data_IF_413273269977
#
_entry.id   IF_413273269977
#
_cell.length_a   1.000
_cell.length_b   1.000
_cell.length_c   1.000
_cell.angle_alpha   90.00
_cell.angle_beta   90.00
_cell.angle_gamma   90.00
#
_symmetry.space_group_name_H-M   'P 1'
#
loop_
_entity.id
_entity.type
_entity.pdbx_description
1 polymer ?
#
# COMPACT_ATOMS: atom_id res chain seq x y z
N UNK A 1 9.91 -6.79 -21.74
CA UNK A 1 8.51 -7.08 -20.73
C UNK A 1 8.56 -7.78 -19.58
N UNK A 2 9.13 -7.57 -19.03
CA UNK A 2 9.63 -8.98 -18.00
C UNK A 2 7.32 -9.11 -17.54
N UNK A 3 7.00 -10.48 -17.40
CA UNK A 3 5.87 -10.98 -17.33
C UNK A 3 5.63 -11.01 -15.68
N UNK A 4 4.44 -9.38 -15.41
CA UNK A 4 4.47 -9.46 -14.16
C UNK A 4 3.67 -10.34 -13.31
N UNK A 5 3.81 -11.08 -12.64
CA UNK A 5 3.44 -12.28 -12.16
C UNK A 5 1.93 -11.96 -11.31
N UNK A 6 0.62 -12.71 -11.11
CA UNK A 6 -0.23 -12.00 -10.55
C UNK A 6 0.38 -11.64 -8.76
N UNK A 7 1.46 -10.73 -8.74
CA UNK A 7 1.50 -10.36 -7.29
C UNK A 7 1.05 -9.68 -6.80
N UNK A 8 -0.22 -8.21 -7.59
CA UNK A 8 -1.03 -7.62 -7.19
C UNK A 8 -2.15 -8.20 -6.99
N UNK A 9 -2.75 -7.63 -5.59
CA UNK A 9 -4.43 -8.37 -5.82
C UNK A 9 -5.34 -7.48 -6.03
N UNK A 10 -6.63 -8.10 -6.29
CA UNK A 10 -7.46 -6.71 -6.70
C UNK A 10 -8.12 -6.65 -5.43
N UNK A 11 -9.03 -5.58 -5.21
CA UNK A 11 -9.78 -5.41 -3.78
C UNK A 11 -10.41 -4.22 -4.14
N UNK A 12 -11.54 -4.50 -3.20
CA UNK A 12 -12.92 -3.21 -2.93
C UNK A 12 -11.93 -2.25 -2.13
N UNK A 13 -12.17 -0.83 -2.74
CA UNK A 13 -11.71 -0.27 -1.57
C UNK A 13 -12.89 0.16 -0.44
N UNK A 14 -14.25 -0.02 -0.66
CA UNK A 14 -15.32 0.31 0.06
C UNK A 14 -15.21 -1.14 1.05
N UNK A 15 -15.16 -2.24 0.79
CA UNK A 15 -14.81 -3.33 1.75
C UNK A 15 -13.52 -3.02 2.60
N UNK A 16 -12.84 -2.16 1.86
CA UNK A 16 -11.23 -1.98 2.91
C UNK A 16 -11.37 -1.12 4.19
N UNK A 17 -12.73 -0.26 3.55
CA UNK A 17 -13.35 1.24 4.51
C UNK A 17 -13.80 0.15 5.35
N UNK A 18 -14.95 -0.55 4.86
CA UNK A 18 -15.96 -1.28 5.96
C UNK A 18 -15.15 -2.06 7.22
N UNK A 19 -14.53 -3.09 6.77
CA UNK A 19 -12.89 -3.87 7.44
C UNK A 19 -12.15 -3.04 8.48
N UNK A 20 -11.85 -2.13 7.89
CA UNK A 20 -11.07 -1.03 8.98
C UNK A 20 -11.69 -0.56 9.53
N UNK A 21 -13.19 -0.33 9.82
CA UNK A 21 -14.37 0.62 10.73
C UNK A 21 -14.47 -0.10 11.64
N UNK A 22 -14.86 -1.85 11.36
CA UNK A 22 -14.90 -3.28 12.05
C UNK A 22 -14.30 -3.25 13.14
N UNK A 23 -12.77 -3.06 12.43
CA UNK A 23 -11.64 -3.24 12.97
C UNK A 23 -10.70 -2.71 13.77
N UNK A 24 -11.85 -1.73 14.16
CA UNK A 24 -11.16 -0.29 14.49
C UNK A 24 -9.76 0.23 14.10
N UNK A 25 -9.47 0.30 12.81
CA UNK A 25 -8.06 0.73 12.04
C UNK A 25 -7.33 -1.04 12.08
N UNK A 26 -7.14 -1.88 12.74
CA UNK A 26 -6.46 -3.20 12.76
C UNK A 26 -6.53 -3.46 11.37
N UNK A 27 -7.68 -4.20 10.42
CA UNK A 27 -7.90 -4.42 9.12
C UNK A 27 -6.81 -3.29 8.25
N UNK A 28 -6.12 -2.01 8.74
CA UNK A 28 -5.79 -1.36 7.64
C UNK A 28 -4.08 -1.91 7.93
N UNK A 29 -3.72 -1.92 8.88
CA UNK A 29 -2.39 -2.14 9.12
C UNK A 29 -2.29 -3.55 8.35
N UNK A 30 -3.31 -4.65 8.49
CA UNK A 30 -2.84 -5.92 7.76
C UNK A 30 -3.33 -5.32 6.30
N UNK A 31 -3.96 -4.71 5.48
CA UNK A 31 -3.77 -4.21 4.55
C UNK A 31 -2.73 -3.50 4.17
N UNK A 32 -2.11 -2.87 4.40
CA UNK A 32 -0.95 -1.97 4.21
C UNK A 32 0.44 -3.10 4.36
N UNK A 33 0.14 -4.03 5.21
CA UNK A 33 0.92 -5.36 5.18
C UNK A 33 1.30 -6.31 4.06
N UNK A 34 0.20 -6.39 3.43
CA UNK A 34 -0.35 -6.94 2.20
C UNK A 34 0.40 -6.26 1.01
N UNK A 35 -0.53 -4.71 0.82
CA UNK A 35 0.62 -4.01 -0.09
C UNK A 35 1.99 -4.16 -0.38
N UNK A 36 2.57 -4.09 0.53
CA UNK A 36 4.26 -3.88 0.90
C UNK A 36 4.47 -5.53 0.76
N UNK A 37 3.81 -6.91 0.72
CA UNK A 37 4.51 -7.97 0.31
C UNK A 37 4.36 -7.48 -1.09
N UNK A 38 3.18 -7.04 -1.79
CA UNK A 38 2.79 -7.08 -3.26
C UNK A 38 4.07 -6.72 -4.01
N UNK A 39 3.74 -5.24 -3.50
CA UNK A 39 4.61 -4.42 -4.37
C UNK A 39 6.50 -4.53 -4.14
N UNK A 40 7.02 -5.39 -2.74
CA UNK A 40 8.03 -6.38 -3.38
C UNK A 40 8.22 -6.87 -3.92
N UNK A 41 7.33 -8.03 -4.26
CA UNK A 41 7.16 -9.00 -5.32
C UNK A 41 7.42 -8.38 -6.71
N UNK A 42 6.47 -7.43 -6.90
CA UNK A 42 6.34 -6.78 -8.24
C UNK A 42 7.53 -5.68 -8.66
N UNK A 43 8.26 -5.17 -7.35
CA UNK A 43 9.39 -4.09 -7.95
C UNK A 43 10.86 -5.02 -7.71
N UNK A 44 10.90 -6.09 -6.87
CA UNK A 44 11.94 -6.40 -6.70
C UNK A 44 12.68 -6.01 -5.46
N UNK A 45 12.27 -5.20 -4.78
CA UNK A 45 12.94 -4.28 -3.93
C UNK A 45 13.53 -5.18 -2.58
N UNK A 46 14.57 -5.31 -2.48
CA UNK A 46 15.00 -5.40 -0.91
C UNK A 46 14.95 -5.12 0.33
N UNK A 47 13.38 -5.12 1.05
CA UNK A 47 13.10 -4.41 1.88
C UNK A 47 12.02 -5.84 3.17
N UNK A 48 12.07 -5.47 4.60
CA UNK A 48 11.25 -6.42 4.90
C UNK A 48 9.67 -5.73 5.14
N UNK A 49 8.87 -6.41 4.55
CA UNK A 49 7.12 -5.87 4.44
C UNK A 49 6.89 -5.78 6.01
N UNK A 50 7.32 -6.68 6.69
CA UNK A 50 6.97 -6.88 8.45
C UNK A 50 7.59 -5.37 9.15
N UNK A 51 8.78 -5.20 8.87
CA UNK A 51 9.32 -4.17 9.76
C UNK A 51 8.54 -2.77 9.16
N UNK A 52 7.93 -2.71 8.02
CA UNK A 52 7.81 -1.27 7.25
C UNK A 52 6.07 -0.97 7.40
N UNK A 53 5.59 -2.15 7.89
CA UNK A 53 4.35 -2.20 8.57
C UNK A 53 4.65 -1.85 9.85
N UNK A 54 5.02 -2.35 10.41
CA UNK A 54 5.56 -2.04 12.12
C UNK A 54 6.12 -0.45 12.36
N UNK A 55 6.42 0.09 11.77
CA UNK A 55 6.64 1.79 11.55
C UNK A 55 5.81 2.51 11.48
N UNK A 56 4.51 1.84 11.17
CA UNK A 56 3.05 2.70 11.47
C UNK A 56 2.52 2.82 12.75
N UNK A 57 2.86 1.73 13.67
CA UNK A 57 2.63 2.04 14.84
C UNK A 57 3.60 3.40 15.43
N UNK A 58 5.03 3.43 15.11
CA UNK A 58 6.00 4.50 15.38
C UNK A 58 5.36 5.99 14.84
N UNK A 59 5.01 6.69 15.61
CA UNK A 59 4.60 8.27 15.61
C UNK A 59 5.91 8.85 14.68
N UNK A 60 5.56 9.38 13.61
CA UNK A 60 6.45 10.35 13.07
C UNK A 60 7.28 9.24 12.04
N UNK A 61 7.38 8.42 12.52
CA UNK A 61 7.94 7.13 11.06
C UNK A 61 7.36 6.96 10.34
N UNK A 62 6.22 6.78 11.11
CA UNK A 62 5.10 6.43 9.78
C UNK A 62 5.14 7.14 8.71
N UNK A 63 5.62 8.80 8.73
CA UNK A 63 5.65 9.65 7.15
C UNK A 63 6.71 9.32 6.60
N UNK A 64 7.75 8.02 6.48
CA UNK A 64 8.77 7.68 6.19
C UNK A 64 8.97 6.31 5.34
N UNK A 65 7.72 5.90 6.35
CA UNK A 65 7.25 4.83 5.47
C UNK A 65 6.64 4.76 4.45
N UNK A 66 5.23 5.35 4.36
CA UNK A 66 4.59 6.19 3.81
C UNK A 66 5.13 6.53 2.21
N UNK A 67 6.52 7.13 2.31
CA UNK A 67 6.71 7.43 1.33
C UNK A 67 7.60 6.71 0.45
N UNK A 68 8.23 5.99 0.87
CA UNK A 68 8.76 4.52 0.55
C UNK A 68 7.70 4.07 -0.17
N UNK A 69 6.67 3.68 0.10
CA UNK A 69 5.50 3.02 -0.11
C UNK A 69 5.26 3.45 -1.46
N UNK A 70 5.09 5.07 -1.13
CA UNK A 70 4.55 5.73 -2.40
C UNK A 70 5.65 5.75 -3.42
N UNK A 71 7.32 5.67 -3.54
CA UNK A 71 8.36 5.49 -4.17
C UNK A 71 7.90 3.68 -4.80
N UNK A 72 8.17 2.50 -4.24
CA UNK A 72 7.57 1.39 -4.86
C UNK A 72 6.36 0.97 -5.61
N UNK A 73 5.38 1.82 -4.96
CA UNK A 73 3.97 2.06 -5.67
C UNK A 73 4.04 2.75 -7.00
N UNK A 74 4.85 3.54 -6.92
CA UNK A 74 6.07 4.63 -8.41
C UNK A 74 5.87 3.18 -9.61
N UNK A 75 7.37 2.90 -9.24
CA UNK A 75 7.91 1.97 -9.75
C UNK A 75 7.01 0.67 -10.73
N UNK A 76 6.03 0.52 -9.74
CA UNK A 76 5.11 -0.74 -9.85
C UNK A 76 3.88 -0.01 -11.35
N UNK A 77 3.47 0.70 -10.93
CA UNK A 77 2.26 1.36 -11.28
C UNK A 77 2.62 2.89 -12.62
N UNK A 78 3.79 2.87 -12.42
CA UNK A 78 4.39 4.52 -13.70
C UNK A 78 3.17 5.66 -13.54
N UNK A 79 2.07 5.60 -12.77
CA UNK A 79 1.29 6.39 -12.92
C UNK A 79 0.27 6.59 -11.18
N UNK A 80 1.19 6.10 -10.20
CA UNK A 80 1.02 6.83 -9.16
C UNK A 80 2.29 7.66 -8.41
N UNK A 81 2.01 9.13 -8.38
CA UNK A 81 3.07 10.26 -8.08
C UNK A 81 3.20 10.15 -6.21
N UNK A 82 4.88 9.38 -5.97
CA UNK A 82 4.80 9.43 -4.53
C UNK A 82 4.41 9.88 -3.65
N UNK A 83 4.20 11.03 -3.63
CA UNK A 83 3.55 12.15 -2.91
C UNK A 83 1.78 11.44 -2.85
N UNK A 84 1.41 11.57 -3.76
CA UNK A 84 -0.18 10.61 -3.79
C UNK A 84 -0.49 9.71 -2.88
N UNK A 85 0.35 8.74 -3.39
CA UNK A 85 0.46 7.18 -2.88
C UNK A 85 0.71 7.59 -1.43
N UNK A 86 1.46 8.58 -0.52
CA UNK A 86 2.33 8.72 0.53
C UNK A 86 0.91 9.70 1.22
N UNK A 87 0.42 10.60 0.48
CA UNK A 87 -0.70 11.62 1.68
C UNK A 87 -1.92 10.17 1.44
N UNK A 88 -1.97 9.41 0.65
CA UNK A 88 -3.00 8.33 0.45
C UNK A 88 -3.37 7.82 1.86
N UNK A 89 -2.07 6.64 2.26
CA UNK A 89 -1.32 5.91 3.17
C UNK A 89 -1.72 6.59 4.83
N UNK A 90 -1.38 7.89 4.80
CA UNK A 90 -1.81 8.74 5.81
C UNK A 90 -2.78 8.91 6.31
N UNK A 91 -4.15 8.76 5.68
CA UNK A 91 -5.54 8.98 5.84
C UNK A 91 -5.84 7.62 5.58
N UNK A 92 -6.16 6.70 6.46
CA UNK A 92 -6.39 5.31 5.93
C UNK A 92 -7.69 5.06 5.02
N UNK A 93 -8.41 5.73 5.06
CA UNK A 93 -9.79 6.12 4.49
C UNK A 93 -9.54 7.04 3.55
N UNK A 94 -8.90 7.91 2.61
CA UNK A 94 -8.50 8.13 1.62
C UNK A 94 -7.76 7.43 0.79
N UNK A 95 -6.46 7.05 1.77
CA UNK A 95 -5.16 6.26 0.72
C UNK A 95 -6.05 5.09 0.41
N UNK A 96 -6.39 4.28 0.92
CA UNK A 96 -7.25 2.47 -0.25
C UNK A 96 -7.92 3.76 -1.11
N UNK A 97 -9.01 4.58 -0.96
CA UNK A 97 -9.48 4.79 -2.49
C UNK A 97 -8.95 5.75 -3.60
N UNK A 98 -7.76 6.28 -3.07
CA UNK A 98 -6.50 6.49 -4.24
C UNK A 98 -5.58 5.10 -5.04
N UNK A 99 -5.25 4.68 -4.08
CA UNK A 99 -3.92 3.97 -4.79
C UNK A 99 -4.99 2.57 -5.22
N UNK A 100 -6.26 2.33 -4.56
CA UNK A 100 -6.77 0.69 -5.34
C UNK A 100 -7.14 0.49 -6.37
N UNK A 101 -7.32 1.57 -6.70
CA UNK A 101 -7.90 1.38 -8.14
C UNK A 101 -6.69 1.58 -9.07
N UNK A 102 -6.25 2.12 -9.25
CA UNK A 102 -4.26 1.65 -9.23
C UNK A 102 -3.99 0.36 -9.75
N UNK A 103 -3.44 -0.11 -8.42
CA UNK A 103 -3.73 -1.61 -8.20
C UNK A 103 -4.30 -2.42 -8.72
N UNK A 104 -5.62 -2.19 -8.96
CA UNK A 104 -6.82 -2.71 -9.77
C UNK A 104 -6.31 -2.91 -11.04
N UNK A 105 -5.95 -2.34 -11.66
CA UNK A 105 -5.31 -1.50 -12.80
C UNK A 105 -4.61 -2.47 -13.22
N UNK A 106 -3.55 -3.03 -12.85
CA UNK A 106 -2.46 -3.72 -12.71
C UNK A 106 -2.34 -5.10 -12.38
N UNK A 107 -3.72 -5.35 -11.73
CA UNK A 107 -3.82 -6.48 -11.32
C UNK A 107 -4.34 -7.85 -11.79
#
# INVERSE_FOLDING_TARGET
MAETPNSVTKRSPVKLLVFTGITFGLYWLYYVHQVNKELKEASGASYSPGVRTLTFLIPFVNFYAVWQIGQTANEVTDDLSPGVAAIGLLVPLFGAFLMQPKFNEIA
#
